data_IF_283209605608
#
_entry.id   IF_283209605608
#
_cell.length_a   1.000
_cell.length_b   1.000
_cell.length_c   1.000
_cell.angle_alpha   90.00
_cell.angle_beta   90.00
_cell.angle_gamma   90.00
#
_symmetry.space_group_name_H-M   'P 1'
#
loop_
_entity.id
_entity.type
_entity.pdbx_description
1 polymer ?
#
# COMPACT_ATOMS: atom_id res chain seq x y z
N UNK A 1 -20.53 -52.66 -33.32
CA UNK A 1 -18.83 -52.58 -33.51
C UNK A 1 -18.74 -52.52 -32.00
N UNK A 2 -18.24 -53.26 -31.20
CA UNK A 2 -17.27 -53.22 -29.88
C UNK A 2 -16.24 -52.17 -29.45
N UNK A 3 -16.30 -50.99 -29.08
CA UNK A 3 -15.99 -49.68 -29.48
C UNK A 3 -14.03 -49.98 -28.39
N UNK A 4 -13.00 -49.74 -29.43
CA UNK A 4 -11.91 -50.21 -28.85
C UNK A 4 -11.41 -48.63 -27.99
N UNK A 5 -10.90 -49.08 -26.98
CA UNK A 5 -10.91 -48.00 -25.98
C UNK A 5 -9.43 -47.44 -26.72
N UNK A 6 -9.53 -46.10 -26.83
CA UNK A 6 -8.06 -45.30 -27.09
C UNK A 6 -7.93 -43.98 -25.76
N UNK A 7 -6.68 -43.58 -25.95
CA UNK A 7 -6.43 -42.65 -25.20
C UNK A 7 -7.27 -41.29 -24.88
N UNK A 8 -7.92 -41.01 -25.88
CA UNK A 8 -9.02 -40.53 -26.10
C UNK A 8 -10.70 -40.33 -25.28
N UNK A 9 -11.16 -41.61 -24.84
CA UNK A 9 -11.59 -41.86 -24.53
C UNK A 9 -11.38 -42.43 -23.09
N UNK A 10 -10.11 -41.81 -22.44
CA UNK A 10 -10.22 -41.47 -20.84
C UNK A 10 -10.42 -39.91 -20.46
N UNK A 11 -11.06 -40.20 -18.95
CA UNK A 11 -11.86 -38.98 -18.43
C UNK A 11 -11.33 -39.90 -16.87
N UNK A 12 -11.13 -38.05 -16.61
CA UNK A 12 -10.27 -38.26 -15.41
C UNK A 12 -12.12 -37.72 -14.06
N UNK A 13 -12.12 -38.10 -13.22
CA UNK A 13 -13.50 -37.88 -12.22
C UNK A 13 -12.51 -36.91 -11.01
N UNK A 14 -13.18 -36.17 -10.52
CA UNK A 14 -12.68 -35.39 -9.54
C UNK A 14 -14.18 -35.20 -9.10
N UNK A 15 -14.26 -35.39 -7.52
CA UNK A 15 -15.79 -35.45 -6.41
C UNK A 15 -15.56 -34.26 -5.47
N UNK A 16 -16.56 -33.90 -5.12
CA UNK A 16 -16.50 -33.45 -3.87
C UNK A 16 -17.83 -33.94 -2.84
N UNK A 17 -17.60 -34.29 -1.40
CA UNK A 17 -18.71 -34.50 -0.48
C UNK A 17 -19.44 -33.98 -0.14
N UNK A 18 -18.59 -32.77 -0.02
CA UNK A 18 -19.68 -31.53 1.55
C UNK A 18 -19.21 -30.06 0.77
N UNK A 19 -20.33 -29.45 0.62
CA UNK A 19 -20.14 -27.85 0.74
C UNK A 19 -18.65 -27.20 1.10
N UNK A 20 -17.98 -27.70 2.20
CA UNK A 20 -16.87 -27.45 2.57
C UNK A 20 -15.68 -27.76 2.23
N UNK A 21 -15.70 -28.86 1.35
CA UNK A 21 -14.61 -29.80 1.22
C UNK A 21 -13.65 -29.51 -0.09
N UNK A 22 -12.74 -29.86 -0.50
CA UNK A 22 -11.94 -29.98 -1.86
C UNK A 22 -12.69 -31.02 -2.59
N UNK A 23 -12.43 -30.34 -3.88
CA UNK A 23 -12.91 -30.99 -4.88
C UNK A 23 -11.29 -31.88 -4.88
N UNK A 24 -11.48 -33.28 -5.23
CA UNK A 24 -10.01 -34.26 -5.58
C UNK A 24 -10.59 -34.81 -6.19
N UNK A 25 -9.67 -35.47 -6.97
CA UNK A 25 -9.65 -36.71 -8.03
C UNK A 25 -9.69 -38.25 -7.56
N UNK A 26 -10.71 -38.74 -7.91
CA UNK A 26 -11.47 -39.86 -7.44
C UNK A 26 -10.48 -40.94 -7.97
N UNK A 27 -10.28 -40.90 -9.54
CA UNK A 27 -9.79 -42.05 -10.65
C UNK A 27 -10.05 -41.70 -11.60
N UNK A 28 -9.62 -42.56 -12.40
CA UNK A 28 -10.88 -42.18 -14.28
C UNK A 28 -11.34 -43.52 -14.57
N UNK A 29 -12.44 -43.30 -15.92
CA UNK A 29 -13.00 -44.34 -16.66
C UNK A 29 -12.63 -43.99 -17.97
N UNK A 30 -13.01 -45.08 -18.82
CA UNK A 30 -12.92 -45.20 -19.79
C UNK A 30 -14.33 -44.90 -20.48
N UNK A 31 -15.02 -43.80 -21.75
CA UNK A 31 -16.34 -43.83 -21.96
C UNK A 31 -16.74 -43.30 -23.23
N UNK A 32 -17.39 -43.49 -24.25
CA UNK A 32 -16.79 -43.34 -25.91
C UNK A 32 -17.65 -41.99 -25.93
N UNK A 33 -17.99 -41.44 -25.14
CA UNK A 33 -18.51 -39.96 -24.99
C UNK A 33 -18.84 -39.17 -23.75
N UNK A 34 -18.55 -37.90 -23.88
CA UNK A 34 -18.91 -37.37 -22.39
C UNK A 34 -20.14 -37.45 -21.47
N UNK A 35 -21.36 -37.35 -22.06
CA UNK A 35 -22.52 -37.56 -21.16
C UNK A 35 -22.30 -39.49 -20.81
N UNK A 36 -21.64 -40.39 -21.59
CA UNK A 36 -21.49 -41.54 -20.58
C UNK A 36 -20.19 -41.66 -19.69
N UNK A 37 -19.67 -40.78 -20.08
CA UNK A 37 -18.40 -40.26 -18.87
C UNK A 37 -19.78 -39.88 -17.54
N UNK A 38 -20.52 -39.02 -18.15
CA UNK A 38 -20.84 -38.50 -16.70
C UNK A 38 -21.86 -38.93 -15.92
N UNK A 39 -22.47 -40.26 -16.77
CA UNK A 39 -23.60 -41.22 -16.19
C UNK A 39 -22.60 -42.46 -15.26
N UNK A 40 -21.04 -42.83 -15.91
CA UNK A 40 -20.60 -43.66 -15.25
C UNK A 40 -19.97 -43.29 -14.19
N UNK A 41 -19.09 -42.22 -14.40
CA UNK A 41 -18.89 -41.38 -12.88
C UNK A 41 -19.66 -41.34 -11.48
N UNK A 42 -20.59 -40.84 -12.24
CA UNK A 42 -21.94 -40.52 -10.66
C UNK A 42 -22.34 -42.11 -10.47
N UNK A 43 -22.32 -43.28 -10.95
CA UNK A 43 -22.53 -44.37 -11.20
C UNK A 43 -21.62 -44.82 -10.31
N UNK A 44 -20.59 -44.79 -10.04
CA UNK A 44 -19.02 -45.30 -9.57
C UNK A 44 -19.17 -44.50 -8.69
N UNK A 45 -18.74 -43.16 -8.67
CA UNK A 45 -18.45 -42.84 -7.08
C UNK A 45 -19.24 -42.33 -5.98
N UNK A 46 -20.78 -41.58 -6.75
CA UNK A 46 -22.10 -41.27 -6.03
C UNK A 46 -22.50 -42.42 -5.33
N UNK A 47 -21.74 -43.57 -4.83
CA UNK A 47 -22.98 -44.63 -4.69
C UNK A 47 -23.08 -44.48 -2.71
N UNK A 48 -21.53 -44.12 -2.42
CA UNK A 48 -21.36 -44.42 -0.75
C UNK A 48 -21.49 -42.57 -0.59
N UNK A 49 -21.24 -41.99 -1.11
CA UNK A 49 -20.72 -40.65 -0.09
C UNK A 49 -22.22 -39.21 -1.41
N UNK A 50 -22.71 -38.33 -0.50
CA UNK A 50 -23.53 -37.55 -0.38
C UNK A 50 -22.52 -36.96 -1.67
N UNK A 51 -22.70 -36.76 -3.10
CA UNK A 51 -21.66 -36.10 -3.68
C UNK A 51 -22.34 -34.60 -3.78
N UNK A 52 -21.83 -33.56 -3.38
CA UNK A 52 -21.96 -31.96 -3.50
C UNK A 52 -21.69 -31.79 -5.30
N UNK A 53 -20.40 -31.88 -5.51
CA UNK A 53 -20.24 -31.20 -6.97
C UNK A 53 -19.44 -32.72 -7.87
N UNK A 54 -19.33 -33.08 -8.74
CA UNK A 54 -18.86 -33.98 -9.82
C UNK A 54 -18.26 -32.96 -10.99
N UNK A 55 -16.96 -33.64 -11.06
CA UNK A 55 -16.36 -33.05 -12.08
C UNK A 55 -15.70 -34.19 -13.19
N UNK A 56 -15.89 -34.39 -14.64
CA UNK A 56 -15.58 -35.47 -15.69
C UNK A 56 -14.75 -34.50 -16.73
N UNK A 57 -13.27 -34.62 -16.52
CA UNK A 57 -12.70 -34.23 -17.69
C UNK A 57 -12.16 -34.96 -18.68
N UNK A 58 -12.45 -35.07 -20.32
CA UNK A 58 -11.51 -35.71 -21.17
C UNK A 58 -9.52 -35.57 -20.66
N UNK A 59 -9.36 -36.85 -20.27
CA UNK A 59 -7.60 -36.58 -20.56
C UNK A 59 -7.04 -36.09 -21.15
N UNK A 60 -7.22 -35.53 -22.45
CA UNK A 60 -6.40 -35.01 -23.71
C UNK A 60 -6.79 -33.72 -23.20
N UNK A 61 -7.84 -33.25 -22.43
CA UNK A 61 -7.64 -31.27 -22.23
C UNK A 61 -7.65 -31.56 -20.98
N UNK A 62 -6.61 -32.15 -20.19
CA UNK A 62 -5.88 -31.66 -19.25
C UNK A 62 -4.32 -31.29 -19.57
N UNK A 63 -3.69 -30.07 -19.31
CA UNK A 63 -2.01 -29.86 -19.18
C UNK A 63 -1.56 -30.58 -17.85
N UNK A 64 -1.04 -31.55 -18.77
CA UNK A 64 0.07 -32.16 -17.46
C UNK A 64 1.49 -32.14 -17.37
N UNK A 65 2.12 -31.56 -16.02
CA UNK A 65 3.61 -31.50 -16.50
C UNK A 65 4.29 -32.42 -16.46
N UNK A 66 5.57 -32.48 -17.27
CA UNK A 66 6.19 -33.67 -17.30
C UNK A 66 7.64 -33.74 -16.26
N UNK A 67 8.31 -34.73 -16.69
CA UNK A 67 9.86 -34.45 -15.94
C UNK A 67 10.40 -33.20 -15.72
N UNK A 68 10.37 -32.77 -17.19
CA UNK A 68 11.27 -31.17 -17.09
C UNK A 68 11.05 -30.14 -16.23
N UNK A 69 9.80 -29.85 -16.05
CA UNK A 69 8.79 -29.08 -15.10
C UNK A 69 8.72 -28.53 -13.67
N UNK A 70 9.28 -29.98 -13.19
CA UNK A 70 10.12 -30.30 -11.64
C UNK A 70 10.55 -28.89 -11.28
N UNK A 71 11.59 -28.07 -11.96
CA UNK A 71 12.54 -27.08 -11.34
C UNK A 71 11.50 -26.03 -11.27
N UNK A 72 10.34 -25.55 -12.35
CA UNK A 72 9.99 -24.83 -12.25
C UNK A 72 8.61 -24.68 -11.22
N UNK A 73 8.14 -25.82 -10.83
CA UNK A 73 7.31 -26.15 -10.01
C UNK A 73 7.49 -26.44 -8.53
N UNK A 74 9.02 -26.50 -8.20
CA UNK A 74 9.02 -26.55 -7.24
C UNK A 74 8.90 -25.22 -6.32
N UNK A 75 8.58 -25.49 -4.97
CA UNK A 75 8.34 -23.88 -4.75
C UNK A 75 9.47 -23.36 -4.24
N UNK A 76 9.65 -22.19 -4.88
CA UNK A 76 10.50 -21.09 -4.46
C UNK A 76 11.06 -20.45 -3.20
N UNK A 77 9.81 -20.10 -2.69
CA UNK A 77 9.34 -19.84 -1.53
C UNK A 77 9.12 -20.24 -0.03
N UNK A 78 9.82 -20.58 0.81
CA UNK A 78 9.46 -20.82 2.43
C UNK A 78 8.28 -20.41 2.67
N UNK A 79 7.71 -18.80 2.38
CA UNK A 79 6.63 -17.82 2.74
C UNK A 79 5.38 -18.45 2.81
N UNK A 80 4.90 -19.17 3.91
CA UNK A 80 3.61 -19.98 3.57
C UNK A 80 2.13 -18.95 3.38
N UNK A 81 2.64 -18.28 3.42
CA UNK A 81 1.24 -16.62 3.57
C UNK A 81 1.43 -16.47 1.85
N UNK A 82 2.05 -17.13 0.92
CA UNK A 82 2.03 -17.05 -0.82
C UNK A 82 1.83 -18.42 -1.16
N UNK A 83 1.41 -19.39 -0.39
CA UNK A 83 0.97 -20.52 -1.13
C UNK A 83 -0.88 -20.49 -1.20
N UNK A 84 -1.19 -20.86 -2.54
CA UNK A 84 -3.02 -20.88 -2.37
C UNK A 84 -3.56 -21.99 -1.36
N UNK A 85 -4.49 -21.41 -0.82
CA UNK A 85 -5.20 -21.82 0.80
C UNK A 85 -4.05 -21.02 1.91
N UNK A 86 -3.37 -20.55 2.08
CA UNK A 86 -3.13 -20.04 3.22
C UNK A 86 -3.68 -18.51 3.19
N UNK A 87 -4.74 -17.80 4.30
CA UNK A 87 -5.08 -19.03 5.45
C UNK A 87 -6.45 -19.12 5.26
N UNK A 88 -7.01 -20.53 5.08
CA UNK A 88 -8.46 -20.53 5.05
C UNK A 88 -8.90 -21.01 6.90
N UNK A 89 -8.36 -21.33 7.42
CA UNK A 89 -8.32 -21.60 8.98
C UNK A 89 -9.45 -21.30 9.96
N UNK A 90 -9.74 -19.60 9.35
CA UNK A 90 -10.84 -18.84 9.76
C UNK A 90 -11.71 -18.57 8.82
N UNK A 91 -11.71 -18.69 7.32
CA UNK A 91 -12.83 -18.57 6.67
C UNK A 91 -14.42 -18.92 7.45
N UNK A 92 -15.14 -18.04 8.17
CA UNK A 92 -15.97 -18.20 8.32
C UNK A 92 -17.49 -18.39 7.34
N UNK A 93 -17.56 -20.05 7.29
CA UNK A 93 -18.87 -20.58 6.31
C UNK A 93 -19.74 -19.29 6.11
N UNK A 94 -20.30 -18.35 5.50
CA UNK A 94 -21.19 -17.68 5.43
C UNK A 94 -22.25 -18.33 5.58
N UNK A 95 -22.36 -18.84 4.41
CA UNK A 95 -23.75 -20.23 4.56
C UNK A 95 -24.34 -20.61 5.46
N UNK A 96 -23.67 -20.86 6.89
CA UNK A 96 -24.09 -21.06 8.07
C UNK A 96 -24.69 -20.06 8.88
N UNK A 97 -24.84 -18.63 8.46
CA UNK A 97 -25.12 -17.24 9.64
C UNK A 97 -26.55 -17.74 9.36
N UNK A 98 -27.12 -17.53 10.79
CA UNK A 98 -28.47 -17.39 10.59
C UNK A 98 -28.72 -16.26 10.19
N UNK A 99 -30.06 -16.04 9.07
CA UNK A 99 -30.47 -14.77 8.36
C UNK A 99 -30.72 -13.84 9.70
N UNK A 100 -30.40 -13.05 10.38
CA UNK A 100 -30.46 -11.86 11.38
C UNK A 100 -31.50 -11.00 10.47
N UNK A 101 -32.15 -11.33 10.63
CA UNK A 101 -33.66 -10.05 10.41
C UNK A 101 -32.77 -8.75 10.90
N UNK A 102 -32.77 -7.23 10.11
CA UNK A 102 -32.13 -6.65 10.76
C UNK A 102 -33.38 -5.83 11.60
N UNK A 103 -33.65 -5.72 12.91
CA UNK A 103 -33.78 -4.71 14.00
C UNK A 103 -33.87 -3.66 13.70
N UNK A 104 -34.37 -2.51 13.64
CA UNK A 104 -34.63 -1.31 13.07
C UNK A 104 -33.95 -0.47 14.67
N UNK A 105 -33.23 0.83 14.04
CA UNK A 105 -32.15 1.36 15.28
C UNK A 105 -32.87 2.25 16.09
N UNK A 106 -31.87 1.97 17.27
CA UNK A 106 -32.04 2.58 18.66
C UNK A 106 -31.04 3.60 18.68
N UNK A 107 -31.00 5.25 18.20
CA UNK A 107 -30.53 5.96 18.45
C UNK A 107 -30.00 6.12 20.12
N UNK A 108 -28.67 5.50 20.13
CA UNK A 108 -28.05 6.01 21.70
C UNK A 108 -27.48 7.64 21.87
N UNK A 109 -27.65 8.18 22.65
CA UNK A 109 -26.99 9.61 22.97
C UNK A 109 -25.68 9.82 23.46
N UNK A 110 -24.61 10.09 22.97
CA UNK A 110 -23.35 10.56 23.74
C UNK A 110 -23.21 10.97 24.41
N UNK A 111 -22.55 10.60 25.83
CA UNK A 111 -22.00 10.65 26.99
C UNK A 111 -20.96 11.84 26.39
N UNK A 112 -21.06 13.06 27.41
CA UNK A 112 -20.09 13.88 27.46
C UNK A 112 -18.73 13.42 28.08
N UNK A 113 -17.67 12.97 27.81
CA UNK A 113 -16.27 13.07 28.46
C UNK A 113 -15.69 14.02 28.44
N UNK A 114 -15.22 14.39 29.78
CA UNK A 114 -14.58 15.41 30.60
C UNK A 114 -13.01 15.15 30.03
N UNK A 115 -12.46 16.21 29.35
CA UNK A 115 -10.89 16.64 29.28
C UNK A 115 -10.31 16.08 30.56
N UNK A 116 -9.36 15.44 30.59
CA UNK A 116 -8.08 14.78 32.11
C UNK A 116 -7.24 15.91 31.33
N UNK A 117 -6.34 16.59 31.95
CA UNK A 117 -4.98 17.62 31.76
C UNK A 117 -4.47 16.59 31.52
N UNK A 118 -3.72 17.63 30.26
CA UNK A 118 -2.46 17.32 29.41
C UNK A 118 -1.04 16.63 30.17
N UNK A 119 -0.12 15.98 30.03
CA UNK A 119 0.94 15.78 30.49
C UNK A 119 1.55 16.15 29.48
N UNK A 120 2.56 17.52 29.85
CA UNK A 120 3.17 18.03 29.27
C UNK A 120 4.48 17.54 28.85
N UNK A 121 5.05 17.49 27.13
CA UNK A 121 6.53 16.72 27.19
C UNK A 121 7.53 16.87 27.95
N UNK A 122 8.20 15.82 28.68
CA UNK A 122 9.39 16.40 29.40
C UNK A 122 10.53 16.88 28.50
N UNK A 123 10.66 18.15 28.71
CA UNK A 123 12.58 18.93 27.93
C UNK A 123 13.57 17.92 28.67
N UNK A 124 13.83 17.27 27.18
CA UNK A 124 15.78 17.20 27.08
C UNK A 124 16.30 18.32 28.73
N UNK A 125 17.48 17.93 29.22
CA UNK A 125 18.37 18.96 30.51
C UNK A 125 19.06 19.66 29.06
N UNK A 126 18.53 20.87 29.45
CA UNK A 126 19.26 22.42 28.73
C UNK A 126 21.07 21.95 28.64
N UNK A 127 22.01 21.71 27.73
CA UNK A 127 23.01 21.42 27.29
C UNK A 127 22.95 22.62 27.22
N UNK A 128 24.08 23.59 27.78
CA UNK A 128 24.65 24.99 27.66
C UNK A 128 25.01 25.53 26.00
N UNK A 129 24.50 26.53 25.89
CA UNK A 129 24.65 26.77 24.31
C UNK A 129 26.13 27.25 24.19
N UNK A 130 26.71 26.59 23.49
CA UNK A 130 27.74 27.12 22.99
C UNK A 130 27.40 28.03 21.49
N UNK A 131 27.34 29.02 21.27
CA UNK A 131 27.20 29.55 19.88
C UNK A 131 28.89 29.53 18.81
N UNK A 132 28.43 27.85 18.15
CA UNK A 132 29.41 27.47 17.33
C UNK A 132 28.74 27.20 15.98
N UNK A 133 29.40 27.79 14.74
CA UNK A 133 29.03 27.15 13.33
C UNK A 133 28.71 26.19 13.31
N UNK A 134 27.33 25.29 13.52
CA UNK A 134 27.50 23.52 13.61
C UNK A 134 28.20 22.84 12.13
N UNK A 135 28.78 22.30 12.24
CA UNK A 135 28.95 21.46 11.25
C UNK A 135 27.94 21.24 9.96
N UNK A 136 29.03 21.62 8.35
CA UNK A 136 28.15 21.37 7.36
C UNK A 136 27.24 20.16 7.29
N UNK A 137 28.21 19.24 7.66
CA UNK A 137 27.55 17.43 7.89
C UNK A 137 26.20 17.32 8.58
N UNK A 138 26.47 17.64 10.05
CA UNK A 138 25.63 17.60 11.18
C UNK A 138 23.73 18.54 10.64
N UNK A 139 24.36 19.58 9.79
CA UNK A 139 23.32 20.29 9.21
C UNK A 139 22.46 19.48 8.31
N UNK A 140 23.40 19.09 7.03
CA UNK A 140 22.97 17.92 6.53
C UNK A 140 22.25 17.13 6.80
N UNK A 141 22.27 16.35 7.78
CA UNK A 141 21.88 15.15 8.46
C UNK A 141 20.50 15.07 8.80
N UNK A 142 20.10 16.41 10.01
CA UNK A 142 18.88 16.86 10.41
C UNK A 142 17.88 17.41 9.48
N UNK A 143 18.62 17.91 7.91
CA UNK A 143 17.84 18.02 7.19
C UNK A 143 17.21 16.85 6.45
N UNK A 144 17.61 15.83 6.23
CA UNK A 144 17.60 14.53 5.65
C UNK A 144 16.72 13.61 6.62
N UNK A 145 16.96 13.68 7.63
CA UNK A 145 16.30 13.20 8.66
C UNK A 145 14.71 13.90 9.01
N UNK A 146 14.81 15.55 8.59
CA UNK A 146 13.41 16.27 8.31
C UNK A 146 12.55 15.87 7.25
N UNK A 147 13.27 15.03 5.82
CA UNK A 147 12.84 14.79 4.80
C UNK A 147 11.88 13.33 4.97
N UNK A 148 12.83 12.72 6.06
CA UNK A 148 12.13 11.24 6.19
C UNK A 148 10.96 11.87 6.47
N UNK A 149 10.82 11.75 7.92
CA UNK A 149 9.76 12.08 8.94
C UNK A 149 8.68 12.55 7.84
N UNK A 150 9.11 13.35 7.18
CA UNK A 150 8.33 14.00 6.55
C UNK A 150 7.26 13.30 5.46
N UNK A 151 8.34 12.10 4.67
CA UNK A 151 8.15 11.13 3.92
C UNK A 151 6.87 10.00 4.85
N UNK A 152 7.19 9.92 6.02
CA UNK A 152 6.99 8.68 6.75
C UNK A 152 5.53 9.34 7.29
N UNK A 153 5.10 10.56 6.79
CA UNK A 153 3.27 10.95 6.74
C UNK A 153 3.32 10.94 5.64
N UNK A 154 3.33 11.67 4.88
CA UNK A 154 3.17 11.00 3.51
C UNK A 154 2.61 9.16 3.31
N UNK A 155 3.67 8.41 3.02
CA UNK A 155 3.46 6.88 3.28
C UNK A 155 2.45 6.41 4.21
N UNK A 156 2.27 7.03 5.35
CA UNK A 156 1.47 6.54 5.98
C UNK A 156 -0.36 7.03 5.68
N UNK A 157 -0.34 8.29 5.24
CA UNK A 157 -1.60 8.72 4.94
C UNK A 157 -1.96 7.68 3.65
N UNK A 158 -1.04 7.71 2.53
CA UNK A 158 -0.83 7.10 1.12
C UNK A 158 -1.90 5.55 1.95
N UNK A 159 -0.87 4.70 2.67
CA UNK A 159 -1.90 3.08 2.93
C UNK A 159 -3.08 3.57 2.97
N UNK A 160 -3.30 4.49 4.14
CA UNK A 160 -4.47 4.06 4.49
C UNK A 160 -5.54 5.09 3.20
N UNK A 161 -5.58 5.44 2.48
CA UNK A 161 -6.31 5.76 1.19
C UNK A 161 -5.85 4.90 0.14
N UNK A 162 -5.13 3.82 0.26
CA UNK A 162 -5.19 2.99 -0.67
C UNK A 162 -6.14 1.99 -0.29
N UNK A 163 -5.96 1.98 1.27
CA UNK A 163 -6.70 0.72 1.55
C UNK A 163 -8.40 1.30 1.59
N UNK A 164 -9.04 2.77 1.70
CA UNK A 164 -10.05 2.65 1.98
C UNK A 164 -10.93 2.13 0.23
N UNK A 165 -10.27 1.87 -1.46
CA UNK A 165 -10.85 1.58 -2.04
C UNK A 165 -10.68 0.09 -2.76
N UNK A 166 -10.15 -0.64 -1.08
CA UNK A 166 -9.60 -1.96 -1.45
C UNK A 166 -10.70 -3.10 -2.22
N UNK A 167 -11.63 -2.71 -2.06
CA UNK A 167 -13.41 -3.52 -3.20
C UNK A 167 -13.42 -3.06 -4.62
N UNK A 168 -12.79 -1.17 -5.19
CA UNK A 168 -13.55 -0.26 -5.78
C UNK A 168 -12.41 -0.24 -6.38
N UNK A 169 -11.30 -0.71 -7.20
CA UNK A 169 -10.54 -0.51 -7.83
C UNK A 169 -10.68 -1.54 -9.06
N UNK A 170 -10.27 -0.87 -10.17
CA UNK A 170 -10.54 -1.53 -11.70
C UNK A 170 -10.75 -3.11 -11.85
N UNK A 171 -9.92 -3.65 -11.19
CA UNK A 171 -10.21 -5.03 -11.47
C UNK A 171 -9.78 -5.86 -10.07
N UNK A 172 -9.36 -7.00 -9.71
CA UNK A 172 -8.96 -7.77 -8.38
C UNK A 172 -7.72 -8.00 -8.22
N UNK A 173 -6.98 -8.17 -9.61
CA UNK A 173 -5.39 -7.75 -9.50
C UNK A 173 -4.92 -6.79 -9.10
N UNK A 174 -5.64 -5.37 -9.85
CA UNK A 174 -5.36 -4.43 -8.78
C UNK A 174 -5.18 -3.50 -7.74
N UNK A 175 -6.81 -4.57 -7.44
CA UNK A 175 -7.12 -4.60 -5.88
C UNK A 175 -6.24 -5.23 -4.71
N UNK A 176 -5.05 -6.39 -5.16
CA UNK A 176 -4.27 -7.15 -4.67
C UNK A 176 -3.28 -6.25 -4.66
N UNK A 177 -2.88 -5.89 -5.83
CA UNK A 177 -1.64 -5.10 -5.70
C UNK A 177 -1.68 -4.01 -5.47
N UNK A 178 -2.51 -3.14 -5.63
CA UNK A 178 -2.90 -1.22 -4.89
C UNK A 178 -2.68 -1.96 -2.89
N UNK A 179 -3.39 -2.98 -2.67
CA UNK A 179 -3.35 -3.37 -1.66
C UNK A 179 -2.24 -3.99 -0.95
N UNK A 180 -1.45 -4.75 -1.29
CA UNK A 180 0.13 -4.70 -0.95
C UNK A 180 0.63 -3.50 -0.51
N UNK A 181 0.64 -2.37 -1.94
CA UNK A 181 1.67 -1.08 -1.80
C UNK A 181 0.83 -0.14 -0.64
N UNK A 182 -0.30 -0.72 -0.23
CA UNK A 182 -0.64 -0.02 0.72
C UNK A 182 -0.48 -0.13 2.54
N UNK A 183 0.14 -1.45 1.88
CA UNK A 183 0.30 -1.97 3.55
C UNK A 183 1.73 -1.99 3.54
N UNK A 184 2.38 -2.24 2.77
CA UNK A 184 4.08 -1.63 2.58
C UNK A 184 4.36 -0.30 2.98
N UNK A 185 3.52 0.70 2.54
CA UNK A 185 3.61 2.46 2.64
C UNK A 185 3.55 2.23 4.36
N UNK A 186 2.12 1.82 5.03
CA UNK A 186 2.29 1.71 6.17
C UNK A 186 3.16 1.27 6.66
N UNK A 187 4.16 -0.39 7.01
CA UNK A 187 5.12 -0.66 7.30
C UNK A 187 6.69 0.12 7.26
N UNK A 188 6.36 0.85 5.59
CA UNK A 188 7.81 1.57 5.40
C UNK A 188 7.89 2.88 6.96
N UNK A 189 6.87 3.65 6.65
CA UNK A 189 6.51 4.83 7.73
C UNK A 189 6.64 4.50 9.03
N UNK A 190 6.61 3.30 9.68
CA UNK A 190 6.94 2.81 10.83
C UNK A 190 8.33 2.17 10.80
N UNK A 191 8.95 1.88 9.78
CA UNK A 191 10.36 1.57 9.78
C UNK A 191 11.41 2.69 9.93
N UNK A 192 10.64 3.93 9.05
CA UNK A 192 11.15 4.97 9.33
C UNK A 192 11.30 6.03 10.29
N UNK A 193 10.03 5.76 11.30
CA UNK A 193 10.25 6.23 12.47
C UNK A 193 11.08 5.90 13.87
N UNK A 194 10.93 4.13 13.75
CA UNK A 194 12.20 3.36 14.51
C UNK A 194 13.42 3.26 14.36
N UNK A 195 14.09 3.51 12.44
CA UNK A 195 15.40 3.78 12.20
C UNK A 195 15.24 5.44 12.83
N UNK A 196 14.66 6.36 13.19
CA UNK A 196 14.86 7.83 14.21
C UNK A 196 14.71 7.52 15.42
N UNK A 197 14.49 6.27 16.08
CA UNK A 197 14.73 6.12 17.57
C UNK A 197 13.42 6.75 18.16
N UNK A 198 11.94 6.26 17.61
CA UNK A 198 10.98 5.92 18.11
C UNK A 198 10.85 4.49 18.02
N UNK A 199 10.06 4.36 19.82
CA UNK A 199 9.53 3.04 19.95
C UNK A 199 8.07 3.04 19.56
N UNK A 200 7.80 1.36 19.75
CA UNK A 200 6.36 1.53 19.18
C UNK A 200 5.08 2.40 20.44
N UNK A 201 5.68 2.79 20.93
CA UNK A 201 4.17 3.73 21.96
C UNK A 201 4.71 5.12 21.16
N UNK A 202 6.08 5.68 20.96
CA UNK A 202 6.12 6.98 20.69
C UNK A 202 5.38 7.02 18.46
N UNK A 203 6.00 6.25 18.20
CA UNK A 203 5.28 5.58 16.89
C UNK A 203 3.82 5.68 16.89
N UNK A 204 3.32 4.77 17.51
CA UNK A 204 1.57 4.91 18.21
C UNK A 204 1.23 6.52 18.15
N UNK A 205 2.06 6.94 19.17
CA UNK A 205 1.83 8.28 19.36
C UNK A 205 1.91 9.26 17.91
N UNK A 206 3.11 9.69 17.66
CA UNK A 206 3.00 10.11 16.00
C UNK A 206 1.55 9.86 15.29
N UNK A 207 1.21 8.63 15.06
CA UNK A 207 0.30 8.62 13.98
C UNK A 207 -1.03 9.12 14.17
N UNK A 208 -1.22 8.78 15.55
CA UNK A 208 -2.64 8.79 16.14
C UNK A 208 -3.35 9.59 17.51
N UNK A 209 -2.26 10.25 17.86
CA UNK A 209 -2.50 11.52 19.07
C UNK A 209 -2.08 12.40 18.26
N UNK A 210 -0.61 12.56 17.45
CA UNK A 210 -0.32 13.88 17.09
C UNK A 210 -1.42 14.64 15.95
N UNK A 211 -1.78 15.95 16.89
CA UNK A 211 -2.56 17.03 16.54
C UNK A 211 -2.05 17.37 14.66
N UNK A 212 -3.61 17.97 13.90
CA UNK A 212 -3.33 17.79 12.54
C UNK A 212 -2.44 18.71 11.97
N UNK A 213 -2.05 19.68 13.01
CA UNK A 213 -0.84 21.19 12.59
C UNK A 213 0.17 20.56 12.83
N UNK A 214 0.61 19.79 13.30
CA UNK A 214 1.99 18.79 13.14
C UNK A 214 2.55 18.33 12.47
N UNK A 215 1.21 17.50 11.66
CA UNK A 215 1.74 16.83 9.99
C UNK A 215 2.39 17.74 9.21
N UNK A 216 3.10 16.67 8.75
CA UNK A 216 3.92 17.58 7.25
C UNK A 216 3.49 16.73 6.17
N UNK A 217 2.53 16.69 5.75
CA UNK A 217 1.70 15.95 4.63
C UNK A 217 1.89 16.69 3.35
N UNK A 218 3.13 15.99 2.31
CA UNK A 218 2.18 16.79 1.12
C UNK A 218 0.99 17.28 0.18
N UNK A 219 0.99 17.40 -0.74
CA UNK A 219 -0.33 18.57 -1.58
C UNK A 219 -0.52 17.37 -2.84
N UNK A 220 0.94 16.58 -2.86
CA UNK A 220 0.19 15.27 -3.46
C UNK A 220 -0.43 14.35 -2.62
N UNK A 221 -1.04 14.01 -1.50
CA UNK A 221 -1.70 13.65 -0.87
C UNK A 221 -3.22 13.58 -0.81
N UNK A 222 -3.51 15.10 -1.11
CA UNK A 222 -5.27 15.88 -1.62
C UNK A 222 -5.36 15.37 -2.54
N UNK A 223 -5.09 14.60 -3.87
CA UNK A 223 -4.74 14.44 -5.11
C UNK A 223 -5.93 12.69 -5.09
N UNK A 224 -5.48 12.34 -4.35
CA UNK A 224 -5.92 10.72 -4.22
C UNK A 224 -7.29 10.61 -3.64
N UNK A 225 -7.80 11.08 -5.04
CA UNK A 225 -9.44 10.91 -5.26
C UNK A 225 -10.29 10.31 -6.62
N UNK A 226 -9.40 9.90 -7.29
CA UNK A 226 -9.71 9.50 -8.66
C UNK A 226 -8.94 8.62 -9.31
N UNK A 227 -8.86 7.29 -10.03
CA UNK A 227 -7.59 6.63 -10.38
C UNK A 227 -6.53 7.38 -11.13
N UNK A 228 -6.75 8.24 -12.04
CA UNK A 228 -5.81 8.70 -12.99
C UNK A 228 -4.96 9.41 -11.87
N UNK A 229 -5.42 9.93 -10.81
CA UNK A 229 -4.37 11.19 -9.59
C UNK A 229 -4.15 9.89 -8.75
N UNK A 230 -4.42 8.97 -8.18
CA UNK A 230 -3.91 7.57 -7.43
C UNK A 230 -2.64 7.27 -8.49
N UNK A 231 -2.39 6.95 -9.56
CA UNK A 231 -1.65 6.79 -10.25
C UNK A 231 -0.74 7.24 -10.06
N UNK A 232 -0.80 8.97 -10.55
CA UNK A 232 0.39 10.14 -10.51
C UNK A 232 0.96 10.05 -9.10
N UNK A 233 -0.20 9.92 -8.03
CA UNK A 233 0.72 9.96 -6.51
C UNK A 233 0.93 8.89 -6.13
N UNK A 234 0.91 7.39 -6.30
CA UNK A 234 1.75 6.69 -6.35
C UNK A 234 2.84 6.71 -6.66
N UNK A 235 3.29 6.66 -8.07
CA UNK A 235 3.89 7.17 -8.58
C UNK A 235 5.03 8.29 -8.07
N UNK A 236 5.15 9.41 -7.84
CA UNK A 236 5.65 10.28 -7.31
C UNK A 236 5.92 10.15 -5.68
N UNK A 237 5.53 9.82 -4.95
CA UNK A 237 5.21 8.72 -3.68
C UNK A 237 6.60 8.19 -4.16
N UNK A 238 6.53 7.42 -4.84
CA UNK A 238 7.15 6.21 -5.04
C UNK A 238 8.93 6.53 -5.08
N UNK A 239 8.78 7.36 -6.53
CA UNK A 239 10.31 8.26 -6.73
C UNK A 239 10.94 8.76 -5.56
N UNK A 240 9.99 9.52 -4.68
CA UNK A 240 10.34 10.61 -3.78
C UNK A 240 11.29 9.76 -3.14
N UNK A 241 10.54 8.51 -2.07
CA UNK A 241 11.05 8.28 -1.26
C UNK A 241 12.12 6.59 -1.86
N UNK A 242 12.33 6.33 -3.16
CA UNK A 242 13.33 5.96 -3.71
C UNK A 242 14.95 6.76 -3.91
N UNK A 243 14.40 8.37 -4.62
CA UNK A 243 15.96 9.17 -4.34
C UNK A 243 15.89 9.38 -2.93
N UNK A 244 15.29 9.71 -1.70
CA UNK A 244 15.87 9.77 -0.81
C UNK A 244 16.44 8.79 -0.04
N UNK A 245 15.88 7.09 -0.14
CA UNK A 245 16.45 6.17 -0.12
C UNK A 245 17.87 5.95 -0.35
N UNK A 246 18.13 6.35 -1.71
CA UNK A 246 19.82 6.00 -2.66
C UNK A 246 20.57 6.99 -1.60
N UNK A 247 20.55 7.99 -0.96
CA UNK A 247 21.36 8.77 0.06
C UNK A 247 21.94 7.51 1.26
N UNK A 248 21.22 6.41 1.50
CA UNK A 248 21.33 5.67 2.74
C UNK A 248 21.59 4.55 2.71
N UNK A 249 21.31 3.79 1.70
CA UNK A 249 20.79 2.58 1.21
C UNK A 249 21.89 1.55 0.52
N UNK A 250 23.46 2.56 0.82
CA UNK A 250 24.72 1.48 0.80
C UNK A 250 25.06 1.25 2.27
N UNK A 251 24.44 1.92 2.94
CA UNK A 251 25.15 1.98 4.95
C UNK A 251 23.72 1.15 6.01
N UNK A 252 22.65 1.54 5.53
CA UNK A 252 21.44 1.21 5.95
C UNK A 252 20.74 -0.10 5.84
N UNK A 253 20.81 -1.10 5.90
CA UNK A 253 20.10 -2.66 5.23
C UNK A 253 18.61 -2.07 5.01
N UNK A 254 17.86 -1.68 6.21
CA UNK A 254 16.64 -1.11 6.38
C UNK A 254 15.95 -0.38 5.21
N UNK A 255 16.94 0.49 5.24
CA UNK A 255 16.31 1.60 4.05
C UNK A 255 16.60 0.99 2.89
N UNK A 256 17.68 0.21 2.55
CA UNK A 256 18.12 -0.57 1.34
C UNK A 256 16.49 -1.36 0.76
N UNK A 257 16.14 -2.12 1.53
CA UNK A 257 15.07 -2.54 1.65
C UNK A 257 13.63 -1.83 1.36
N UNK A 258 13.82 -1.07 1.59
CA UNK A 258 12.71 0.08 1.46
C UNK A 258 12.71 0.55 -0.23
N UNK A 259 13.46 1.45 -0.27
CA UNK A 259 14.14 1.10 -1.80
C UNK A 259 13.93 0.15 -2.89
N UNK A 260 14.51 -0.88 -2.14
CA UNK A 260 14.00 -2.29 -3.38
C UNK A 260 12.43 -2.30 -3.62
N UNK A 261 11.60 -2.20 -2.43
CA UNK A 261 10.08 -2.50 -2.65
C UNK A 261 9.72 -1.08 -3.48
N UNK A 262 9.99 0.05 -2.83
CA UNK A 262 9.45 1.30 -3.82
C UNK A 262 10.25 1.29 -5.22
N UNK A 263 10.97 0.45 -6.04
CA UNK A 263 11.11 0.55 -7.19
C UNK A 263 10.41 -0.70 -7.81
N UNK A 264 10.16 -1.43 -7.24
CA UNK A 264 8.95 -2.34 -7.34
C UNK A 264 7.76 -1.96 -7.74
N UNK A 265 6.85 -0.94 -6.31
CA UNK A 265 6.12 -0.07 -6.89
C UNK A 265 5.88 1.21 -7.78
N UNK A 266 6.97 1.60 -8.05
CA UNK A 266 7.14 2.74 -9.29
C UNK A 266 7.30 1.74 -10.43
N UNK A 267 7.55 0.74 -10.61
CA UNK A 267 7.53 0.26 -11.88
C UNK A 267 6.03 -0.10 -12.15
N UNK A 268 5.44 -0.66 -10.95
CA UNK A 268 3.73 -1.12 -11.82
C UNK A 268 3.02 0.49 -11.35
N UNK A 269 3.72 1.78 -10.83
CA UNK A 269 2.72 2.84 -11.72
C UNK A 269 3.12 3.50 -12.56
N UNK A 270 4.15 2.71 -13.40
CA UNK A 270 4.79 3.27 -14.35
C UNK A 270 4.16 2.84 -15.56
N UNK A 271 3.78 1.47 -15.38
CA UNK A 271 3.05 0.64 -16.13
C UNK A 271 1.70 0.88 -16.03
N UNK A 272 0.90 1.41 -14.93
CA UNK A 272 -0.51 2.29 -15.07
C UNK A 272 -0.50 3.59 -15.88
N UNK A 273 0.91 4.02 -15.70
CA UNK A 273 0.83 5.92 -15.94
C UNK A 273 1.07 5.61 -17.97
N UNK A 274 1.85 4.82 -18.43
CA UNK A 274 1.81 4.18 -19.46
C UNK A 274 0.44 3.91 -20.46
N UNK A 275 -0.29 3.20 -19.80
CA UNK A 275 -1.78 2.29 -20.21
C UNK A 275 -2.54 3.45 -20.08
N UNK A 276 -2.45 4.65 -19.52
CA UNK A 276 -3.74 5.39 -19.30
C UNK A 276 -3.31 6.90 -20.41
N UNK A 277 -1.92 6.95 -20.62
CA UNK A 277 -1.08 7.67 -21.30
C UNK A 277 -1.86 7.19 -23.05
N UNK A 278 -1.56 6.06 -22.69
CA UNK A 278 -1.68 5.15 -24.39
C UNK A 278 -3.13 5.48 -25.11
N UNK A 279 -4.00 4.89 -24.29
CA UNK A 279 -5.99 4.64 -24.12
C UNK A 279 -6.29 6.11 -25.05
N UNK A 280 -6.57 6.14 -25.85
CA UNK A 280 -7.85 7.42 -26.78
C UNK A 280 -8.39 8.00 -25.02
N UNK A 281 -9.35 7.21 -24.88
CA UNK A 281 -10.02 7.67 -24.10
C UNK A 281 -10.10 8.43 -22.84
N UNK A 282 -9.12 7.62 -22.31
CA UNK A 282 -8.20 8.48 -20.39
C UNK A 282 -6.76 8.82 -20.69
N UNK A 283 -6.05 9.17 -21.63
CA UNK A 283 -5.49 10.23 -22.38
C UNK A 283 -5.41 11.55 -21.99
N UNK A 284 -6.42 11.93 -22.06
CA UNK A 284 -7.19 13.66 -21.65
C UNK A 284 -6.66 13.72 -20.34
N UNK A 285 -7.84 13.14 -19.44
CA UNK A 285 -7.79 13.34 -18.15
C UNK A 285 -6.57 12.70 -17.61
N UNK A 286 -6.23 12.00 -17.76
CA UNK A 286 -4.92 11.22 -17.31
C UNK A 286 -3.59 12.28 -17.57
N UNK A 287 -3.49 13.37 -18.41
CA UNK A 287 -2.52 14.34 -19.10
C UNK A 287 -2.48 15.03 -17.79
N UNK A 288 -4.37 15.53 -17.64
CA UNK A 288 -4.57 16.64 -16.61
C UNK A 288 -4.20 16.24 -15.21
N UNK A 289 -4.46 14.87 -14.50
CA UNK A 289 -4.24 14.25 -13.48
C UNK A 289 -2.77 14.38 -13.32
N UNK A 290 -2.06 13.94 -14.21
CA UNK A 290 -0.62 13.98 -14.08
C UNK A 290 0.14 15.28 -14.06
N UNK A 291 -0.27 16.57 -14.78
CA UNK A 291 0.28 17.95 -14.58
C UNK A 291 -0.03 18.11 -13.28
N UNK A 292 -1.30 18.29 -12.76
CA UNK A 292 -1.76 18.97 -11.47
C UNK A 292 -0.99 18.26 -9.85
N UNK A 293 -0.73 16.84 -10.09
CA UNK A 293 0.35 16.10 -9.41
C UNK A 293 1.19 16.41 -9.24
N UNK A 294 1.76 16.50 -10.24
CA UNK A 294 3.48 16.55 -10.15
C UNK A 294 4.01 18.56 -10.15
N UNK A 295 2.82 18.97 -10.52
CA UNK A 295 2.93 20.47 -9.64
C UNK A 295 3.02 20.59 -8.45
N UNK A 296 1.99 19.78 -7.46
CA UNK A 296 1.86 19.67 -6.19
C UNK A 296 2.96 18.95 -5.89
N UNK A 297 3.75 17.74 -6.53
CA UNK A 297 5.08 17.34 -5.68
C UNK A 297 6.40 17.86 -5.64
N UNK A 298 6.05 19.41 -6.00
CA UNK A 298 7.13 20.42 -5.52
C UNK A 298 7.42 20.71 -3.94
N UNK A 299 6.52 20.11 -3.26
CA UNK A 299 6.85 19.75 -1.79
C UNK A 299 7.27 19.06 -1.64
N UNK A 300 7.58 17.86 -2.16
CA UNK A 300 8.09 16.56 -1.11
C UNK A 300 9.36 16.54 -0.82
N UNK A 301 10.20 17.47 -1.33
CA UNK A 301 11.81 17.87 -0.55
C UNK A 301 11.42 19.23 -0.32
N UNK A 302 10.54 19.99 -0.06
CA UNK A 302 10.24 21.25 0.78
C UNK A 302 11.09 20.99 2.57
N UNK A 303 11.38 21.86 2.16
CA UNK A 303 11.76 22.96 3.68
C UNK A 303 10.66 22.68 4.59
N UNK A 304 10.40 22.12 5.46
CA UNK A 304 8.96 22.45 6.63
C UNK A 304 9.36 23.26 7.59
N UNK A 305 7.88 24.49 8.34
CA UNK A 305 8.06 25.46 9.46
C UNK A 305 9.14 25.23 10.60
N UNK A 306 9.13 24.27 10.82
CA UNK A 306 10.20 24.01 11.90
C UNK A 306 11.96 23.69 11.27
N UNK A 307 12.11 23.63 9.72
CA UNK A 307 13.40 23.78 9.47
C UNK A 307 14.06 24.81 9.23
N UNK A 308 13.56 26.15 9.75
CA UNK A 308 13.91 27.29 10.30
C UNK A 308 14.75 27.42 11.32
N UNK A 309 15.71 28.11 11.02
CA UNK A 309 17.33 27.94 12.68
C UNK A 309 16.54 28.74 13.54
N UNK A 310 16.45 27.85 14.56
CA UNK A 310 16.33 28.92 16.15
C UNK A 310 17.34 29.93 15.88
N UNK A 311 16.29 31.14 16.00
CA UNK A 311 17.09 32.80 16.40
C UNK A 311 16.50 33.45 14.66
N UNK A 312 15.97 33.13 14.10
CA UNK A 312 14.76 34.02 13.25
C UNK A 312 14.04 34.54 14.29
N UNK A 313 14.53 36.00 14.62
CA UNK A 313 12.75 36.31 14.90
C UNK A 313 11.65 35.80 15.03
N UNK A 314 10.50 35.58 15.39
CA UNK A 314 9.21 35.32 15.15
C UNK A 314 8.62 36.74 14.70
N UNK A 315 8.76 36.86 13.53
CA UNK A 315 8.14 37.81 12.72
C UNK A 315 7.03 36.56 11.86
N UNK A 316 6.22 37.49 10.85
CA UNK A 316 4.84 36.55 10.57
C UNK A 316 5.41 36.00 9.22
N UNK A 317 5.15 34.35 9.78
CA UNK A 317 5.06 33.30 8.93
C UNK A 317 4.98 33.52 7.38
N UNK A 318 5.94 33.55 6.54
CA UNK A 318 6.41 33.66 5.25
C UNK A 318 7.60 33.66 4.76
N UNK A 319 7.96 35.38 4.98
CA UNK A 319 9.26 36.17 4.57
C UNK A 319 10.94 35.21 5.53
N UNK A 320 10.74 34.71 6.44
CA UNK A 320 11.66 34.03 6.58
C UNK A 320 12.23 32.56 5.98
N UNK A 321 11.06 32.01 5.46
CA UNK A 321 11.36 30.71 4.42
C UNK A 321 11.60 31.44 3.14
N UNK A 322 11.71 32.71 2.74
CA UNK A 322 11.89 33.35 1.44
C UNK A 322 13.30 33.56 1.56
N UNK A 323 13.77 33.72 2.49
CA UNK A 323 15.47 34.60 2.92
C UNK A 323 16.35 33.08 3.19
N UNK A 324 15.70 32.10 2.82
CA UNK A 324 17.15 30.67 2.75
C UNK A 324 15.57 29.82 1.99
N UNK A 325 16.73 29.99 0.36
CA UNK A 325 15.98 28.91 -0.59
C UNK A 325 16.15 27.29 -0.20
N UNK A 326 16.20 26.31 -1.45
CA UNK A 326 16.36 24.93 -0.59
C UNK A 326 17.89 24.73 -0.48
N UNK A 327 17.75 24.02 1.07
CA UNK A 327 19.09 22.95 0.75
C UNK A 327 19.88 22.36 -0.78
N UNK A 328 21.40 22.75 -0.66
CA UNK A 328 21.56 22.11 -1.63
C UNK A 328 21.38 20.82 -1.38
N UNK A 329 21.56 20.01 -0.29
CA UNK A 329 20.81 18.22 -0.69
C UNK A 329 19.13 18.62 -1.05
N UNK A 330 18.49 19.16 -0.93
CA UNK A 330 17.08 19.51 -0.94
C UNK A 330 16.62 19.82 -2.56
N UNK A 331 17.69 19.97 -3.11
CA UNK A 331 18.15 20.46 -4.46
C UNK A 331 18.34 19.43 -5.80
N UNK A 332 19.14 19.16 -5.11
CA UNK A 332 19.63 17.37 -5.75
C UNK A 332 18.62 16.39 -6.00
N UNK A 333 18.52 16.25 -4.70
CA UNK A 333 16.97 15.02 -4.41
C UNK A 333 16.34 15.62 -5.48
N UNK A 334 15.63 17.02 -5.48
CA UNK A 334 14.79 17.36 -6.34
C UNK A 334 14.51 17.45 -7.23
N UNK A 335 15.97 17.86 -7.95
CA UNK A 335 16.07 17.51 -9.51
C UNK A 335 16.08 15.83 -10.03
N UNK A 336 16.49 14.95 -9.08
CA UNK A 336 16.79 13.38 -9.45
C UNK A 336 15.52 13.05 -9.52
N UNK A 337 14.26 13.30 -8.39
CA UNK A 337 12.94 13.56 -8.61
C UNK A 337 12.29 13.73 -9.86
N UNK A 338 12.43 15.02 -10.34
CA UNK A 338 12.34 15.31 -11.83
C UNK A 338 12.53 14.22 -13.10
N UNK A 339 13.88 14.19 -12.87
CA UNK A 339 13.78 12.93 -13.83
C UNK A 339 13.45 11.33 -13.66
N UNK A 340 13.31 10.76 -12.69
CA UNK A 340 12.70 9.91 -12.36
C UNK A 340 11.03 9.63 -12.90
N UNK A 341 10.40 11.10 -12.58
CA UNK A 341 9.32 11.53 -12.85
C UNK A 341 9.39 11.73 -14.39
N UNK A 342 9.77 12.68 -14.96
CA UNK A 342 9.67 13.25 -16.46
C UNK A 342 9.91 11.53 -17.43
N UNK A 343 10.59 10.43 -16.67
CA UNK A 343 11.08 9.13 -17.57
C UNK A 343 9.83 8.29 -17.42
N UNK A 344 8.92 8.59 -16.57
CA UNK A 344 7.87 7.80 -15.90
C UNK A 344 6.38 7.38 -16.88
N UNK A 345 6.76 8.11 -18.34
CA UNK A 345 5.98 7.95 -19.39
C UNK A 345 4.23 8.38 -19.33
N UNK A 346 3.74 9.51 -18.08
CA UNK A 346 3.09 10.50 -17.67
C UNK A 346 3.26 11.67 -18.65
N UNK A 347 2.40 12.10 -19.62
CA UNK A 347 2.45 12.97 -20.22
C UNK A 347 2.53 14.57 -19.76
N UNK A 348 3.25 15.51 -20.13
CA UNK A 348 3.21 16.77 -19.74
C UNK A 348 3.36 17.16 -18.15
N UNK A 349 4.53 16.47 -17.45
CA UNK A 349 5.09 16.58 -16.13
C UNK A 349 5.00 18.25 -15.81
N UNK A 350 4.50 19.08 -14.50
CA UNK A 350 4.34 20.28 -14.35
C UNK A 350 5.79 20.36 -12.78
N UNK A 351 6.67 19.50 -13.01
CA UNK A 351 6.81 19.30 -11.53
C UNK A 351 7.97 20.82 -10.94
N UNK A 352 7.91 21.50 -10.50
CA UNK A 352 8.72 23.22 -10.34
C UNK A 352 10.41 22.73 -10.37
N UNK A 353 10.47 23.44 -10.79
CA UNK A 353 12.50 23.04 -10.89
C UNK A 353 13.10 23.65 -9.75
N UNK A 354 12.37 23.72 -8.64
CA UNK A 354 13.11 24.16 -7.63
C UNK A 354 12.20 23.46 -6.10
N UNK A 355 12.55 22.59 -5.14
CA UNK A 355 11.81 22.52 -4.00
C UNK A 355 11.03 23.94 -3.54
N UNK A 356 9.71 23.60 -3.37
CA UNK A 356 8.79 24.06 -2.73
C UNK A 356 8.11 24.22 -1.35
N UNK A 357 8.19 25.24 -0.61
CA UNK A 357 8.20 24.87 1.09
C UNK A 357 7.18 24.07 1.64
N UNK A 358 7.17 23.34 2.11
CA UNK A 358 5.78 22.18 2.63
C UNK A 358 5.15 22.93 3.62
N UNK A 359 3.90 22.97 3.53
CA UNK A 359 2.54 23.67 4.27
C UNK A 359 2.46 22.34 5.27
N UNK A 360 2.89 22.60 6.73
CA UNK A 360 2.42 21.97 8.13
C UNK A 360 0.87 22.19 7.93
N UNK A 361 0.05 20.78 8.26
CA UNK A 361 -1.74 20.37 8.66
C UNK A 361 -2.47 21.09 7.46
N UNK A 362 -1.39 21.39 6.53
CA UNK A 362 -2.53 21.63 5.18
C UNK A 362 -3.23 20.24 4.57
N UNK A 363 -2.91 19.24 4.58
CA UNK A 363 -3.87 18.01 3.93
C UNK A 363 -5.20 18.24 3.93
N UNK A 364 -5.85 19.34 4.03
CA UNK A 364 -7.38 19.61 4.03
C UNK A 364 -8.15 18.79 4.66
N UNK A 365 -8.97 18.26 3.90
CA UNK A 365 -10.43 17.62 4.66
C UNK A 365 -9.94 15.81 4.71
N UNK A 366 -8.76 15.68 3.61
CA UNK A 366 -8.21 14.03 3.49
C UNK A 366 -7.64 14.07 4.51
N UNK A 367 -6.70 14.78 5.49
CA UNK A 367 -6.03 14.38 6.60
C UNK A 367 -7.05 14.05 7.22
N UNK A 368 -7.82 15.37 7.92
CA UNK A 368 -8.52 15.25 8.57
C UNK A 368 -9.59 14.04 9.03
N UNK A 369 -10.25 13.56 7.30
CA UNK A 369 -10.87 12.20 7.53
C UNK A 369 -9.84 11.09 7.64
N UNK A 370 -8.77 10.94 7.20
CA UNK A 370 -8.10 9.78 7.48
C UNK A 370 -7.29 9.57 8.80
N UNK A 371 -7.27 10.86 9.69
CA UNK A 371 -6.75 10.59 11.32
C UNK A 371 -8.16 10.68 12.19
N UNK A 372 -9.31 11.09 11.17
CA UNK A 372 -10.44 10.99 11.99
C UNK A 372 -10.69 9.17 11.95
N UNK A 373 -10.71 8.82 10.79
CA UNK A 373 -10.81 7.21 10.65
C UNK A 373 -10.18 6.16 11.60
N UNK A 374 -8.58 6.84 11.68
CA UNK A 374 -7.35 5.97 12.20
C UNK A 374 -7.91 6.17 13.49
N UNK A 375 -7.69 7.32 14.79
CA UNK A 375 -8.27 7.35 15.79
C UNK A 375 -9.97 6.69 16.25
N UNK A 376 -10.55 6.50 15.00
CA UNK A 376 -12.03 5.79 15.40
C UNK A 376 -11.65 4.39 15.50
N UNK A 377 -10.75 3.80 14.40
CA UNK A 377 -10.36 2.53 14.42
C UNK A 377 -9.74 2.19 15.95
N UNK A 378 -8.48 2.94 16.35
CA UNK A 378 -8.08 2.91 17.57
C UNK A 378 -8.77 2.69 18.85
N UNK A 379 -9.40 3.60 18.65
CA UNK A 379 -10.79 3.91 19.66
C UNK A 379 -11.69 2.30 19.93
N UNK A 380 -11.85 1.53 18.60
CA UNK A 380 -12.76 0.34 19.09
C UNK A 380 -12.20 -0.98 19.21
N UNK A 381 -10.56 -0.98 18.86
CA UNK A 381 -9.44 -2.23 19.68
C UNK A 381 -9.29 -1.95 21.03
N UNK A 382 -8.87 -3.09 21.51
CA UNK A 382 -8.26 -3.18 22.97
C UNK A 382 -7.13 -2.14 22.83
N UNK A 383 -7.05 -1.58 23.91
CA UNK A 383 -5.50 -1.07 24.25
C UNK A 383 -4.54 -1.70 24.26
N UNK A 384 -4.70 -3.15 23.93
CA UNK A 384 -3.17 -4.00 24.12
C UNK A 384 -2.93 -4.06 22.54
N UNK A 385 -3.89 -4.02 21.64
CA UNK A 385 -3.53 -3.94 19.97
C UNK A 385 -2.67 -2.73 19.77
N UNK A 386 -2.55 -1.62 20.11
CA UNK A 386 -1.80 -0.75 20.05
C UNK A 386 -0.82 -0.15 21.08
N UNK A 387 0.78 -0.14 21.06
CA UNK A 387 1.75 0.00 21.79
C UNK A 387 1.93 0.89 23.03
#
# INVERSE_FOLDING_TARGET
MPHVPTDTDVYEVFAQTGTGSALSHVGSLVAPRRDAAWHLAKETYGRRDDLFRLWVVRRTDLIVSGAGDRGVLAAKTRMPHRQPRFPTTRRIDRSAAPDTAAAPGTAVAAPSAAVPPSVAPQQRPDGSASEGGGDPREATDRALTGLWLALADDLFVLGNRLGERIVDYIDLEESLAVGSIGQEALAHAETVLALHGFDGAAADAHFFERPQAQWRVSRVIARLGDWPSTVACGLVIAAAVTVLAEERAADEPAIAAVREEQLVHLDHWRRWARALAAWPETRAEFAQAYAEVTRSAGDLFGAGPQDVPAGALPGPSAEAAELHGPSAAAAELHGRLGALVSDSGGPGSHLPHLPVPRAAGRGGSVLADCLARGRAVREHYAPEVFL
#
